data_IF_014148636081
#
_entry.id   IF_014148636081
#
_cell.length_a   1.000
_cell.length_b   1.000
_cell.length_c   1.000
_cell.angle_alpha   90.00
_cell.angle_beta   90.00
_cell.angle_gamma   90.00
#
_symmetry.space_group_name_H-M   'P 1'
#
loop_
_entity.id
_entity.type
_entity.pdbx_description
1 polymer ?
#
# COMPACT_ATOMS: atom_id res chain seq x y z
N UNK A 1 0.91 -0.11 -7.33
CA UNK A 1 1.13 0.77 -8.29
C UNK A 1 1.07 -0.62 -8.78
N UNK A 2 0.21 -0.67 -10.13
CA UNK A 2 -0.61 -1.71 -10.88
C UNK A 2 0.38 -1.39 -11.95
N UNK A 3 1.35 -2.78 -12.33
CA UNK A 3 2.12 -2.82 -13.17
C UNK A 3 1.29 -3.35 -14.46
N UNK A 4 1.59 -2.82 -15.68
CA UNK A 4 1.48 -4.03 -16.98
C UNK A 4 2.74 -4.54 -17.02
N UNK A 5 2.54 -6.14 -17.60
CA UNK A 5 3.52 -7.01 -18.34
C UNK A 5 4.53 -6.72 -17.76
N UNK A 6 4.91 -5.87 -18.99
CA UNK A 6 6.36 -4.98 -19.30
C UNK A 6 7.16 -4.24 -18.65
N UNK A 7 6.21 -3.29 -17.80
CA UNK A 7 6.77 -2.97 -16.34
C UNK A 7 6.66 -3.72 -15.58
N UNK A 8 6.36 -4.84 -15.20
CA UNK A 8 6.15 -5.74 -13.97
C UNK A 8 8.13 -6.80 -13.91
N UNK A 9 8.31 -7.04 -15.80
CA UNK A 9 9.58 -7.34 -16.02
C UNK A 9 10.60 -6.43 -15.87
N UNK A 10 10.23 -5.27 -16.39
CA UNK A 10 11.56 -4.36 -16.03
C UNK A 10 11.62 -3.81 -14.48
N UNK A 11 10.74 -3.94 -14.01
CA UNK A 11 10.65 -3.12 -12.33
C UNK A 11 11.31 -4.84 -11.34
N UNK A 12 10.75 -5.64 -12.17
CA UNK A 12 11.29 -7.00 -11.16
C UNK A 12 12.30 -7.23 -10.10
N UNK A 13 13.29 -6.18 -10.77
CA UNK A 13 14.46 -6.39 -9.67
C UNK A 13 14.48 -5.43 -8.70
N UNK A 14 13.37 -4.57 -8.62
CA UNK A 14 12.55 -3.40 -7.95
C UNK A 14 11.85 -3.48 -7.08
N UNK A 15 10.78 -4.50 -7.38
CA UNK A 15 9.83 -5.16 -6.26
C UNK A 15 10.55 -5.70 -4.97
N UNK A 16 10.12 -4.90 -4.38
CA UNK A 16 10.96 -5.39 -2.55
C UNK A 16 10.14 -6.73 -1.88
N UNK A 17 8.30 -6.68 -2.86
CA UNK A 17 7.24 -8.07 -1.88
C UNK A 17 6.34 -7.59 -2.95
N UNK A 18 5.83 -9.03 -3.45
CA UNK A 18 4.93 -9.91 -3.88
C UNK A 18 3.62 -9.64 -3.12
N UNK A 19 2.41 -9.29 -2.47
CA UNK A 19 1.81 -9.76 -2.08
C UNK A 19 0.43 -9.74 -2.73
N UNK A 20 0.01 -10.74 -3.17
CA UNK A 20 -1.37 -11.05 -3.47
C UNK A 20 -2.39 -10.21 -2.44
N UNK A 21 -3.63 -9.86 -3.76
CA UNK A 21 -4.26 -9.02 -2.68
C UNK A 21 -5.45 -9.34 -1.94
N UNK A 22 -5.77 -10.85 -2.34
CA UNK A 22 -6.56 -11.35 -1.25
C UNK A 22 -5.88 -11.74 0.20
N UNK A 23 -4.83 -11.65 0.24
CA UNK A 23 -3.64 -11.39 1.59
C UNK A 23 -3.26 -10.39 2.21
N UNK A 24 -3.89 -8.94 1.62
CA UNK A 24 -3.91 -8.53 2.49
C UNK A 24 -4.89 -7.83 2.92
N UNK A 25 -5.14 -7.81 4.62
CA UNK A 25 -5.93 -7.63 5.75
C UNK A 25 -5.51 -6.12 6.10
N UNK A 26 -6.63 -5.08 6.34
CA UNK A 26 -6.41 -3.92 7.37
C UNK A 26 -4.77 -3.55 7.58
N UNK A 27 -4.64 -4.56 8.77
CA UNK A 27 -3.18 -4.70 9.55
C UNK A 27 -1.94 -5.17 8.82
N UNK A 28 -1.91 -5.63 7.16
CA UNK A 28 -1.31 -6.00 6.31
C UNK A 28 -0.81 -4.44 5.81
N UNK A 29 -1.65 -4.06 5.21
CA UNK A 29 -1.84 -2.60 4.80
C UNK A 29 -1.10 -1.65 5.50
N UNK A 30 -1.55 -1.01 7.05
CA UNK A 30 -1.08 -0.65 8.03
C UNK A 30 0.34 -0.79 7.73
N UNK A 31 1.03 -2.14 8.07
CA UNK A 31 2.64 -2.48 8.04
C UNK A 31 3.14 -1.96 6.78
N UNK A 32 2.44 -1.95 5.44
CA UNK A 32 3.11 -1.68 4.66
C UNK A 32 3.25 0.16 4.89
N UNK A 33 2.51 0.87 5.40
CA UNK A 33 3.33 2.23 5.33
C UNK A 33 3.84 2.93 6.78
N UNK A 34 3.79 1.57 8.12
CA UNK A 34 4.17 1.72 9.04
C UNK A 34 5.83 1.46 8.77
N UNK A 35 6.52 0.42 8.00
CA UNK A 35 7.50 0.12 7.46
C UNK A 35 8.34 0.72 6.30
N UNK A 36 7.12 1.88 5.95
CA UNK A 36 8.04 2.63 4.55
C UNK A 36 8.06 1.92 3.54
N UNK A 37 7.09 1.01 2.85
CA UNK A 37 7.36 -0.26 2.07
C UNK A 37 6.52 0.40 0.97
N UNK A 38 5.30 1.02 1.32
CA UNK A 38 4.47 2.16 0.46
C UNK A 38 3.99 3.37 0.95
N UNK A 39 4.17 4.63 0.18
CA UNK A 39 3.68 5.97 0.36
C UNK A 39 2.66 6.32 -0.47
N UNK A 40 1.88 5.44 -1.47
CA UNK A 40 0.84 5.83 -1.91
C UNK A 40 -0.32 6.16 -1.23
N UNK A 41 -1.05 7.24 -1.97
CA UNK A 41 -2.16 7.87 -1.11
C UNK A 41 -3.00 7.03 -0.13
N UNK A 42 -2.94 6.92 1.01
CA UNK A 42 -4.25 6.22 1.40
C UNK A 42 -5.31 5.81 1.20
N UNK A 43 -6.12 6.73 0.61
CA UNK A 43 -7.90 6.68 0.48
C UNK A 43 -7.65 5.65 -0.48
N UNK A 44 -7.05 6.14 -1.69
CA UNK A 44 -6.65 5.29 -3.32
C UNK A 44 -6.45 3.73 -2.75
N UNK A 45 -5.34 3.54 -2.41
CA UNK A 45 -4.87 2.43 -1.45
C UNK A 45 -5.72 1.14 -1.33
N UNK A 46 -6.55 1.83 -0.03
CA UNK A 46 -7.60 1.09 0.51
C UNK A 46 -9.02 1.41 -0.51
N UNK A 47 -9.27 1.96 -1.70
CA UNK A 47 -9.83 1.47 -2.46
C UNK A 47 -9.74 0.71 -3.23
N UNK A 48 -8.96 0.27 -3.91
CA UNK A 48 -8.22 -0.30 -4.79
C UNK A 48 -8.36 -1.97 -3.87
N UNK A 49 -7.63 -1.87 -2.70
CA UNK A 49 -7.57 -3.27 -2.12
C UNK A 49 -8.74 -3.71 -1.61
N UNK A 50 -9.29 -2.86 -0.73
CA UNK A 50 -10.92 -3.01 -0.31
C UNK A 50 -12.41 -3.21 -0.79
N UNK A 51 -11.78 -2.53 -2.09
CA UNK A 51 -13.13 -2.51 -2.86
C UNK A 51 -14.10 -0.80 -1.87
N UNK A 52 -13.39 0.05 -1.01
CA UNK A 52 -13.72 0.98 -0.59
C UNK A 52 -13.05 1.56 0.45
N UNK A 53 -13.11 2.50 0.34
CA UNK A 53 -12.10 3.75 1.66
C UNK A 53 -12.91 3.60 3.03
N UNK A 54 -12.21 2.24 3.74
CA UNK A 54 -12.67 3.01 4.96
C UNK A 54 -12.16 3.80 5.92
N UNK A 55 -13.10 5.22 6.54
CA UNK A 55 -12.39 6.29 6.60
C UNK A 55 -11.18 6.05 8.23
N UNK A 56 -11.53 5.23 8.80
CA UNK A 56 -10.73 4.65 9.87
C UNK A 56 -9.42 4.43 9.54
N UNK A 57 -9.24 3.47 8.53
CA UNK A 57 -8.38 2.68 8.28
C UNK A 57 -7.26 3.76 7.60
N UNK A 58 -7.82 4.27 6.47
CA UNK A 58 -7.44 5.64 5.71
C UNK A 58 -6.54 6.81 6.83
N UNK A 59 -7.65 7.34 7.92
CA UNK A 59 -6.88 8.34 8.76
C UNK A 59 -5.67 7.59 9.40
N UNK A 60 -5.62 6.09 10.02
CA UNK A 60 -4.82 5.48 10.65
C UNK A 60 -3.08 5.21 9.54
N UNK A 61 -3.50 5.17 8.37
CA UNK A 61 -2.50 5.04 7.26
C UNK A 61 -1.93 6.09 6.86
N UNK A 62 -2.48 7.59 7.30
CA UNK A 62 -2.50 8.90 7.36
C UNK A 62 -1.52 9.22 8.09
N UNK A 63 -1.71 8.58 9.23
CA UNK A 63 -0.90 9.19 10.41
C UNK A 63 0.44 8.62 10.15
N UNK A 64 0.64 7.43 9.85
CA UNK A 64 2.05 6.88 9.97
C UNK A 64 2.84 7.35 8.44
N UNK A 65 1.96 7.99 7.16
CA UNK A 65 3.15 8.54 6.23
C UNK A 65 3.84 10.09 6.97
N UNK A 66 2.72 10.69 7.80
CA UNK A 66 3.66 11.77 8.84
C UNK A 66 4.70 11.44 9.81
N UNK A 67 4.41 9.87 10.18
CA UNK A 67 5.61 10.05 11.36
C UNK A 67 6.92 9.73 10.63
N UNK A 68 6.88 9.02 9.30
CA UNK A 68 7.95 8.93 8.84
C UNK A 68 8.59 10.27 8.05
N UNK A 69 8.06 11.10 8.27
CA UNK A 69 8.91 12.59 7.25
C UNK A 69 9.33 13.41 8.48
N UNK A 70 8.96 13.45 9.87
CA UNK A 70 9.83 13.82 10.98
C UNK A 70 11.38 13.94 11.43
#
# INVERSE_FOLDING_TARGET
>A
MVYCRECWTEMAEHIAEVIPLEMVSPSVLLDLYRTGKTTSDPFTACQLVFGHAEPELVREAQALIHSHCG
#
